data_IF_682962481255
#
_entry.id   IF_682962481255
#
_cell.length_a   1.000
_cell.length_b   1.000
_cell.length_c   1.000
_cell.angle_alpha   90.00
_cell.angle_beta   90.00
_cell.angle_gamma   90.00
#
_symmetry.space_group_name_H-M   'P 1'
#
loop_
_entity.id
_entity.type
_entity.pdbx_description
1 polymer ?
#
# COMPACT_ATOMS: atom_id res chain seq x y z
N UNK A 1 -28.05 -2.27 -1.89
CA UNK A 1 -27.26 -2.10 -0.39
C UNK A 1 -26.35 -1.63 0.19
N UNK A 2 -26.76 -1.17 1.30
CA UNK A 2 -25.60 -0.30 2.13
C UNK A 2 -24.61 -1.50 2.24
N UNK A 3 -23.04 -0.70 2.12
CA UNK A 3 -21.98 -1.05 2.70
C UNK A 3 -21.83 -1.78 4.57
N UNK A 4 -22.88 -1.57 5.08
CA UNK A 4 -22.97 -1.44 6.48
C UNK A 4 -24.42 -3.10 6.58
N UNK A 5 -24.93 -2.99 5.43
CA UNK A 5 -26.11 -4.38 5.15
C UNK A 5 -25.31 -5.30 4.61
N UNK A 6 -24.14 -5.17 4.25
CA UNK A 6 -23.24 -6.21 3.58
C UNK A 6 -22.42 -6.96 4.78
N UNK A 7 -21.72 -6.07 5.80
CA UNK A 7 -20.63 -6.23 6.54
C UNK A 7 -21.51 -6.65 7.84
N UNK A 8 -22.68 -6.33 8.16
CA UNK A 8 -23.95 -7.09 8.99
C UNK A 8 -24.21 -8.47 8.36
N UNK A 9 -24.51 -8.85 7.35
CA UNK A 9 -24.71 -9.86 6.52
C UNK A 9 -23.55 -10.99 6.70
N UNK A 10 -22.21 -10.82 6.51
CA UNK A 10 -21.14 -11.31 6.61
C UNK A 10 -20.72 -11.79 7.34
N UNK A 11 -20.88 -10.58 9.03
CA UNK A 11 -20.74 -11.26 10.12
C UNK A 11 -21.94 -12.50 10.79
N UNK A 12 -23.40 -12.18 10.25
CA UNK A 12 -24.18 -13.30 10.65
C UNK A 12 -23.91 -15.12 9.88
N UNK A 13 -23.10 -14.46 8.88
CA UNK A 13 -22.89 -15.75 8.12
C UNK A 13 -21.59 -16.70 8.61
N UNK A 14 -20.97 -15.93 9.60
CA UNK A 14 -19.42 -16.45 10.01
C UNK A 14 -18.16 -16.47 8.92
N UNK A 15 -18.05 -15.67 8.12
CA UNK A 15 -17.56 -15.29 6.90
C UNK A 15 -15.80 -15.07 7.56
N UNK A 16 -15.02 -15.64 8.19
CA UNK A 16 -13.84 -15.05 9.00
C UNK A 16 -12.64 -15.11 7.81
N UNK A 17 -13.00 -15.15 6.99
CA UNK A 17 -11.56 -14.69 5.28
C UNK A 17 -11.48 -13.09 5.41
N UNK A 18 -10.15 -12.95 5.33
CA UNK A 18 -9.80 -11.13 5.94
C UNK A 18 -10.25 -10.86 4.61
N UNK A 19 -10.40 -9.55 4.84
CA UNK A 19 -11.64 -8.61 3.94
C UNK A 19 -10.75 -7.27 4.73
N UNK A 20 -11.38 -6.36 2.77
CA UNK A 20 -11.02 -4.73 4.16
C UNK A 20 -12.67 -4.57 4.30
N UNK A 21 -12.69 -4.00 5.82
CA UNK A 21 -13.85 -3.43 6.10
C UNK A 21 -14.20 -1.96 6.02
N UNK A 22 -15.01 -0.99 5.91
CA UNK A 22 -15.49 -0.30 6.07
C UNK A 22 -14.48 0.74 7.00
N UNK A 23 -14.41 0.52 8.20
CA UNK A 23 -13.57 1.10 9.58
C UNK A 23 -12.29 1.40 8.61
N UNK A 24 -11.80 0.29 8.19
CA UNK A 24 -10.54 -0.11 8.00
C UNK A 24 -9.88 1.16 6.38
N UNK A 25 -11.36 1.07 5.75
CA UNK A 25 -11.42 2.32 4.59
C UNK A 25 -11.23 3.31 4.97
N UNK A 26 -12.00 3.92 6.22
CA UNK A 26 -11.92 5.17 6.68
C UNK A 26 -11.02 5.69 7.52
N UNK A 27 -10.15 4.46 8.17
CA UNK A 27 -8.96 4.52 9.24
C UNK A 27 -7.94 4.62 7.96
N UNK A 28 -7.96 4.77 6.78
CA UNK A 28 -6.70 4.65 5.60
C UNK A 28 -7.10 5.77 5.19
N UNK A 29 -7.40 6.71 4.99
CA UNK A 29 -7.78 7.80 4.67
C UNK A 29 -7.03 8.98 5.70
N UNK A 30 -6.02 9.55 5.37
CA UNK A 30 -5.38 10.74 6.66
C UNK A 30 -5.39 12.09 6.13
N UNK A 31 -6.28 11.76 4.85
CA UNK A 31 -6.82 13.51 4.15
C UNK A 31 -7.47 13.34 3.19
N UNK A 32 -8.18 14.67 3.24
CA UNK A 32 -9.28 14.70 1.85
C UNK A 32 -9.20 16.20 1.25
N UNK A 33 -8.84 16.18 0.24
CA UNK A 33 -8.93 17.58 -0.69
C UNK A 33 -9.74 17.61 -1.60
N UNK A 34 -10.84 18.63 -2.05
CA UNK A 34 -11.53 18.71 -2.81
C UNK A 34 -11.61 19.80 -3.74
N UNK A 35 -11.03 19.46 -4.62
CA UNK A 35 -11.03 20.28 -6.39
C UNK A 35 -12.53 20.61 -6.79
N UNK A 36 -12.74 22.05 -6.70
CA UNK A 36 -14.04 22.45 -7.66
C UNK A 36 -13.53 23.20 -9.15
N UNK A 37 -14.48 22.59 -10.11
CA UNK A 37 -14.46 23.25 -11.51
C UNK A 37 -15.40 23.82 -11.90
N UNK A 38 -15.86 25.11 -12.50
CA UNK A 38 -17.17 25.35 -13.21
C UNK A 38 -17.00 25.20 -14.59
N UNK A 39 -17.15 24.18 -14.98
CA UNK A 39 -17.13 24.33 -16.79
C UNK A 39 -17.55 25.72 -17.71
N UNK A 40 -17.15 25.84 -19.05
CA UNK A 40 -17.65 27.40 -19.87
C UNK A 40 -19.04 27.38 -19.94
N UNK A 41 -19.52 26.41 -20.20
CA UNK A 41 -21.11 26.19 -19.96
C UNK A 41 -21.77 25.96 -18.53
N UNK A 42 -21.36 26.52 -17.33
CA UNK A 42 -21.47 26.66 -16.30
C UNK A 42 -21.63 25.46 -15.53
N UNK A 43 -21.22 24.32 -15.82
CA UNK A 43 -21.64 22.90 -14.95
C UNK A 43 -20.38 22.70 -13.90
N UNK A 44 -21.10 22.84 -12.53
CA UNK A 44 -20.06 22.93 -11.13
C UNK A 44 -19.87 21.10 -11.00
N UNK A 45 -18.57 20.76 -10.99
CA UNK A 45 -17.80 19.60 -11.28
C UNK A 45 -17.23 19.42 -9.44
N UNK A 46 -16.99 18.74 -9.06
CA UNK A 46 -16.22 18.40 -7.97
C UNK A 46 -15.68 16.93 -7.94
N UNK A 47 -13.90 17.09 -7.42
CA UNK A 47 -13.55 15.43 -6.97
C UNK A 47 -12.84 15.52 -5.44
N UNK A 48 -13.13 14.80 -5.33
CA UNK A 48 -12.49 14.31 -3.52
C UNK A 48 -11.39 13.53 -4.02
N UNK A 49 -10.07 14.15 -3.68
CA UNK A 49 -8.75 13.98 -3.73
C UNK A 49 -8.16 13.43 -2.04
N UNK A 50 -8.55 11.51 -2.20
CA UNK A 50 -8.45 10.65 -0.88
C UNK A 50 -6.38 10.34 -0.75
N UNK A 51 -6.24 11.09 0.25
CA UNK A 51 -5.15 10.68 0.85
C UNK A 51 -4.56 9.29 1.59
N UNK A 52 -3.96 8.38 1.06
CA UNK A 52 -4.30 7.07 2.32
C UNK A 52 -2.82 7.48 3.19
N UNK A 53 -2.47 6.92 3.73
CA UNK A 53 -1.71 6.39 5.00
C UNK A 53 0.00 6.30 4.44
N UNK A 54 -0.38 5.30 3.18
CA UNK A 54 0.88 4.89 2.55
C UNK A 54 1.47 6.27 1.67
N UNK A 55 0.81 7.57 1.56
CA UNK A 55 1.09 8.25 0.75
C UNK A 55 0.28 8.41 -0.70
N UNK A 56 0.14 7.50 -1.04
CA UNK A 56 -1.35 7.39 -1.98
C UNK A 56 -2.04 8.11 -2.23
N UNK A 57 -2.43 8.91 -3.14
CA UNK A 57 -3.57 9.23 -3.34
C UNK A 57 -4.25 9.27 -4.68
N UNK A 58 -5.65 8.68 -4.45
CA UNK A 58 -6.60 8.62 -5.22
C UNK A 58 -8.16 9.52 -5.32
N UNK A 59 -8.37 9.50 -7.04
CA UNK A 59 -9.68 10.11 -6.89
C UNK A 59 -10.56 9.79 -7.72
N UNK A 60 -11.63 9.59 -7.42
CA UNK A 60 -12.89 9.27 -8.49
C UNK A 60 -13.66 9.98 -9.48
N UNK A 61 -14.25 9.45 -10.31
CA UNK A 61 -15.55 10.23 -11.04
C UNK A 61 -15.58 11.62 -10.40
N UNK A 62 -15.88 12.53 -11.09
CA UNK A 62 -16.34 13.94 -10.18
C UNK A 62 -17.73 13.08 -10.02
N UNK A 63 -18.20 14.27 -8.88
CA UNK A 63 -19.73 15.06 -8.79
C UNK A 63 -19.83 16.08 -10.27
N UNK A 64 -20.86 15.92 -10.57
CA UNK A 64 -21.48 16.74 -11.43
C UNK A 64 -23.05 17.36 -11.05
N UNK A 65 -22.91 18.81 -10.81
CA UNK A 65 -24.40 19.78 -11.08
C UNK A 65 -24.44 20.21 -12.41
N UNK A 66 -25.57 19.84 -13.16
CA UNK A 66 -26.49 20.17 -14.11
C UNK A 66 -26.54 22.04 -14.48
N UNK A 67 -26.90 22.06 -13.38
CA UNK A 67 -27.10 24.14 -13.19
C UNK A 67 -26.61 24.21 -11.73
N UNK A 68 -25.93 25.56 -11.88
CA UNK A 68 -25.27 26.00 -10.81
C UNK A 68 -26.50 26.57 -9.63
N UNK A 69 -27.93 27.09 -10.09
CA UNK A 69 -29.02 27.12 -9.50
C UNK A 69 -29.95 26.12 -8.48
N UNK A 70 -29.07 24.99 -9.20
CA UNK A 70 -29.46 23.96 -8.20
C UNK A 70 -27.98 23.16 -7.26
N UNK A 71 -26.71 24.04 -7.44
CA UNK A 71 -25.64 23.46 -6.86
C UNK A 71 -25.74 23.19 -5.14
N UNK A 72 -25.58 22.31 -4.91
CA UNK A 72 -25.60 22.52 -2.77
C UNK A 72 -24.19 21.81 -2.89
N UNK A 73 -23.13 22.35 -2.35
CA UNK A 73 -21.59 22.34 -1.64
C UNK A 73 -21.71 20.65 -1.26
N UNK A 74 -22.55 20.80 0.03
CA UNK A 74 -22.08 19.58 0.78
C UNK A 74 -22.77 18.49 0.15
N UNK A 75 -23.83 18.40 -0.84
CA UNK A 75 -24.18 17.34 -1.83
C UNK A 75 -23.13 16.99 -2.55
N UNK A 76 -22.78 17.95 -3.43
CA UNK A 76 -21.38 17.34 -4.15
C UNK A 76 -20.15 17.04 -3.75
N UNK A 77 -19.79 17.38 -2.41
CA UNK A 77 -18.61 16.89 -1.56
C UNK A 77 -18.89 15.85 -1.37
N UNK A 78 -20.37 15.64 -0.87
CA UNK A 78 -20.53 13.96 -0.01
C UNK A 78 -20.16 12.88 -1.52
N UNK A 79 -20.98 13.38 -2.96
CA UNK A 79 -20.93 12.42 -3.81
C UNK A 79 -19.37 12.56 -4.74
N UNK A 80 -18.47 13.39 -4.58
CA UNK A 80 -16.98 13.54 -4.57
C UNK A 80 -16.11 13.03 -3.89
N UNK A 81 -16.53 12.83 -2.72
CA UNK A 81 -15.63 11.65 -1.79
C UNK A 81 -16.12 9.60 -1.73
N UNK A 82 -17.77 9.63 -2.09
CA UNK A 82 -17.90 8.67 -2.08
C UNK A 82 -17.28 8.38 -3.25
N UNK A 83 -17.46 8.66 -4.99
CA UNK A 83 -17.03 8.63 -6.09
C UNK A 83 -15.39 8.73 -5.57
N UNK A 84 -14.37 8.68 -4.78
CA UNK A 84 -13.12 8.49 -4.38
C UNK A 84 -12.80 7.27 -3.62
N UNK A 85 -13.85 7.06 -2.81
CA UNK A 85 -13.90 5.93 -1.34
C UNK A 85 -14.31 4.69 -3.04
N UNK A 86 -14.98 4.56 -3.33
CA UNK A 86 -15.15 3.59 -4.12
C UNK A 86 -13.81 3.46 -5.80
N UNK A 87 -13.04 4.00 -5.22
CA UNK A 87 -11.95 3.68 -6.29
C UNK A 87 -11.20 3.49 -5.44
N UNK A 88 -10.63 3.76 -3.96
CA UNK A 88 -9.76 2.97 -2.72
C UNK A 88 -10.03 1.79 -2.57
N UNK A 89 -11.09 1.48 -2.70
CA UNK A 89 -12.14 -0.09 -1.98
C UNK A 89 -10.92 -0.79 -2.70
N UNK A 90 -11.24 -1.36 -3.96
CA UNK A 90 -10.22 -1.94 -4.87
C UNK A 90 -9.28 -2.01 -4.69
N UNK A 91 -8.35 -0.71 -4.51
CA UNK A 91 -6.41 -0.87 -4.41
C UNK A 91 -6.64 -1.50 -3.03
N UNK A 92 -7.19 -1.15 -2.04
CA UNK A 92 -6.93 -1.60 -0.55
C UNK A 92 -7.52 -3.20 -0.77
N UNK A 93 -8.71 -3.97 -1.65
CA UNK A 93 -8.45 -4.91 -1.94
C UNK A 93 -7.71 -5.90 -2.63
N UNK A 94 -6.98 -5.67 -3.47
CA UNK A 94 -5.61 -5.97 -4.13
C UNK A 94 -4.45 -5.73 -3.14
N UNK A 95 -4.17 -4.79 -2.52
CA UNK A 95 -3.00 -4.47 -1.52
C UNK A 95 -3.16 -5.89 -0.50
N UNK A 96 -4.32 -5.93 -0.34
CA UNK A 96 -4.61 -7.37 0.77
C UNK A 96 -4.58 -8.25 0.07
N UNK A 97 -4.58 -8.25 -1.16
CA UNK A 97 -4.21 -9.94 -1.61
C UNK A 97 -2.90 -9.98 -1.78
N UNK A 98 -2.63 -8.80 -2.24
CA UNK A 98 -0.66 -8.94 -2.35
C UNK A 98 -0.34 -9.48 -1.50
N UNK A 99 -0.55 -8.61 0.08
CA UNK A 99 0.09 -9.24 1.02
C UNK A 99 -0.48 -10.77 1.44
N UNK A 100 -1.43 -11.08 0.88
CA UNK A 100 -1.91 -12.57 1.15
C UNK A 100 -0.93 -13.60 0.13
N UNK A 101 -0.82 -13.06 -0.98
CA UNK A 101 0.04 -13.87 -1.55
C UNK A 101 1.71 -13.82 -1.57
N UNK A 102 2.16 -12.82 -1.27
CA UNK A 102 3.62 -12.64 -0.37
C UNK A 102 3.38 -13.87 1.10
N UNK A 103 2.72 -13.81 1.68
CA UNK A 103 2.70 -14.75 2.58
C UNK A 103 3.31 -16.49 2.24
N UNK A 104 4.08 -16.90 3.20
CA UNK A 104 4.75 -18.39 2.91
C UNK A 104 3.83 -19.29 2.84
N UNK A 105 3.46 -20.23 1.84
CA UNK A 105 2.63 -21.61 1.97
C UNK A 105 3.07 -22.52 3.17
N UNK A 106 3.86 -22.61 3.50
CA UNK A 106 4.97 -23.45 4.26
C UNK A 106 6.03 -23.15 4.87
N UNK A 107 6.54 -23.93 5.86
CA UNK A 107 7.99 -23.48 6.85
C UNK A 107 8.86 -23.27 5.91
N UNK A 108 9.32 -24.17 4.57
CA UNK A 108 10.45 -24.50 3.39
C UNK A 108 10.18 -23.05 2.97
N UNK A 109 9.08 -22.69 2.17
CA UNK A 109 8.81 -21.50 1.71
C UNK A 109 9.04 -19.93 2.09
N UNK A 110 8.79 -20.24 3.50
CA UNK A 110 9.25 -18.90 4.19
C UNK A 110 10.78 -18.88 4.59
N UNK A 111 11.59 -20.31 4.55
CA UNK A 111 12.92 -20.10 4.58
C UNK A 111 13.42 -19.45 3.23
N UNK A 112 12.97 -20.10 2.49
CA UNK A 112 12.81 -19.41 0.77
C UNK A 112 12.87 -17.68 0.34
N UNK A 113 11.36 -17.61 0.90
CA UNK A 113 11.32 -15.99 0.83
C UNK A 113 12.18 -15.00 1.87
N UNK A 114 12.76 -15.50 2.61
CA UNK A 114 13.96 -15.33 3.61
C UNK A 114 14.69 -14.64 3.18
N UNK A 115 15.73 -16.22 2.55
CA UNK A 115 16.52 -15.95 1.91
C UNK A 115 17.07 -15.04 0.78
N UNK A 116 15.64 -15.08 -0.28
CA UNK A 116 15.38 -14.35 -1.50
C UNK A 116 15.60 -12.64 -1.37
N UNK A 117 14.80 -12.22 0.30
CA UNK A 117 15.19 -10.74 0.49
C UNK A 117 16.31 -10.08 0.95
N UNK A 118 17.29 -11.54 1.94
CA UNK A 118 18.09 -11.20 2.57
C UNK A 118 19.51 -11.12 1.56
N UNK A 119 19.03 -12.16 0.73
CA UNK A 119 20.11 -11.88 -0.51
C UNK A 119 20.11 -10.76 -1.36
N UNK A 120 18.68 -10.46 -1.69
CA UNK A 120 18.38 -9.19 -2.33
C UNK A 120 19.19 -7.76 -1.77
N UNK A 121 18.56 -7.25 -0.19
CA UNK A 121 19.25 -6.47 0.38
C UNK A 121 20.67 -6.47 0.51
N UNK A 122 21.39 -7.70 0.36
CA UNK A 122 22.83 -8.06 0.34
C UNK A 122 23.40 -7.16 -1.13
N UNK A 123 22.76 -7.68 -1.76
CA UNK A 123 23.01 -7.15 -3.48
C UNK A 123 23.03 -5.44 -3.38
N UNK A 124 21.83 -4.67 -2.79
CA UNK A 124 21.72 -3.68 -2.73
C UNK A 124 22.85 -2.56 -2.14
N UNK A 125 23.34 -3.61 -0.94
CA UNK A 125 24.20 -2.76 -0.42
C UNK A 125 25.58 -3.18 -0.59
N UNK A 126 26.12 -4.09 -0.94
CA UNK A 126 27.16 -4.32 -2.49
C UNK A 126 27.09 -3.45 -3.38
N UNK A 127 26.14 -2.90 -4.01
CA UNK A 127 25.78 -1.94 -4.93
C UNK A 127 26.16 -0.20 -4.43
N UNK A 128 25.67 -0.09 -3.28
CA UNK A 128 25.97 1.01 -2.88
C UNK A 128 27.34 0.89 -2.32
N UNK A 129 28.04 0.48 -1.72
CA UNK A 129 29.69 0.46 -1.22
C UNK A 129 30.25 0.50 -2.83
N UNK A 130 29.89 0.80 -3.84
CA UNK A 130 30.63 0.48 -4.72
C UNK A 130 30.33 1.88 -5.63
N UNK A 131 29.75 2.95 -4.62
CA UNK A 131 29.15 4.15 -5.27
C UNK A 131 30.16 5.39 -4.89
N UNK A 132 30.73 6.35 -5.95
CA UNK A 132 31.61 7.50 -4.98
C UNK A 132 30.20 7.97 -3.27
N UNK A 133 29.87 8.15 -3.36
CA UNK A 133 29.08 8.79 -2.11
C UNK A 133 29.40 7.61 -0.81
N UNK A 134 29.45 6.40 -1.37
CA UNK A 134 29.91 5.57 -0.14
C UNK A 134 31.36 5.72 0.23
N UNK A 135 32.18 6.14 -0.90
CA UNK A 135 33.89 6.72 -0.39
C UNK A 135 33.96 8.33 -0.05
N UNK A 136 33.21 9.15 -0.24
CA UNK A 136 33.01 10.42 0.64
C UNK A 136 32.41 10.20 1.96
N UNK A 137 32.30 8.79 2.33
CA UNK A 137 31.83 9.00 3.86
C UNK A 137 33.11 8.80 4.77
N UNK A 138 32.50 9.41 6.28
CA UNK A 138 33.27 9.10 7.20
C UNK A 138 34.17 7.98 7.12
N UNK A 139 35.62 7.51 7.68
CA UNK A 139 36.05 6.52 7.86
C UNK A 139 35.29 5.51 8.87
N UNK A 140 34.83 6.11 10.16
CA UNK A 140 33.81 4.86 10.82
C UNK A 140 32.67 4.61 10.33
N UNK A 141 32.08 5.64 9.62
CA UNK A 141 31.10 5.01 8.74
C UNK A 141 31.01 4.09 7.50
N UNK A 142 32.23 3.90 7.16
CA UNK A 142 32.66 2.78 5.68
C UNK A 142 33.01 1.63 6.74
N UNK A 143 33.98 1.51 7.66
CA UNK A 143 34.02 0.25 8.29
C UNK A 143 32.40 -0.47 9.30
N UNK A 144 31.91 0.60 9.64
CA UNK A 144 30.25 -0.28 10.24
C UNK A 144 29.51 -0.78 8.63
N UNK A 145 29.37 -0.18 7.36
CA UNK A 145 28.75 -0.58 6.31
C UNK A 145 29.77 -1.95 6.11
N UNK A 146 30.87 -2.16 6.52
CA UNK A 146 31.80 -3.03 6.00
C UNK A 146 31.55 -4.52 6.46
N UNK A 147 31.17 -4.07 8.05
CA UNK A 147 30.71 -5.08 9.56
C UNK A 147 29.13 -5.50 9.13
N UNK A 148 28.18 -4.65 8.81
CA UNK A 148 27.16 -4.45 8.28
C UNK A 148 27.14 -5.44 7.11
N UNK A 149 27.38 -5.50 5.53
CA UNK A 149 27.70 -6.52 4.76
C UNK A 149 28.42 -7.85 5.33
N UNK A 150 29.49 -8.03 5.76
CA UNK A 150 30.00 -9.15 7.10
C UNK A 150 28.53 -9.77 7.47
N UNK A 151 27.95 -9.50 8.64
CA UNK A 151 26.44 -9.65 8.95
C UNK A 151 25.28 -10.03 7.91
N UNK A 152 25.31 -9.43 7.22
CA UNK A 152 24.45 -10.25 6.16
C UNK A 152 24.94 -11.40 5.39
N UNK A 153 26.00 -11.07 4.80
CA UNK A 153 26.35 -11.89 4.25
C UNK A 153 26.87 -13.88 4.97
N UNK A 154 26.78 -13.35 6.40
CA UNK A 154 26.96 -14.79 7.11
C UNK A 154 25.25 -14.78 7.66
N UNK A 155 24.25 -13.80 7.51
CA UNK A 155 22.77 -14.65 7.92
C UNK A 155 22.35 -15.41 6.25
N UNK A 156 22.65 -14.73 4.97
CA UNK A 156 22.45 -15.33 4.10
C UNK A 156 22.86 -17.31 4.27
N UNK A 157 24.55 -17.38 4.28
CA UNK A 157 24.93 -18.18 4.05
C UNK A 157 24.10 -19.34 5.28
N UNK A 158 23.67 -19.22 6.21
CA UNK A 158 22.97 -19.97 7.02
C UNK A 158 21.60 -19.77 6.28
N UNK A 159 21.04 -18.92 5.59
CA UNK A 159 19.62 -19.31 5.29
C UNK A 159 19.79 -20.28 3.68
N UNK A 160 20.76 -20.28 3.10
CA UNK A 160 21.41 -21.17 1.94
C UNK A 160 21.55 -22.61 2.80
N UNK A 161 22.17 -22.74 3.34
CA UNK A 161 22.51 -24.01 4.24
C UNK A 161 21.40 -24.28 4.86
N UNK A 162 19.99 -23.75 5.34
CA UNK A 162 18.75 -24.06 5.08
C UNK A 162 17.87 -24.63 4.29
N UNK A 163 18.27 -24.07 3.24
CA UNK A 163 17.53 -24.42 2.04
C UNK A 163 17.90 -25.19 1.35
N UNK A 164 19.40 -26.01 1.49
CA UNK A 164 20.32 -27.43 1.06
C UNK A 164 19.23 -28.45 1.83
N UNK A 165 18.93 -28.07 3.32
CA UNK A 165 18.56 -29.84 3.64
C UNK A 165 16.85 -29.77 3.28
N UNK A 166 16.40 -29.13 2.25
CA UNK A 166 14.99 -29.19 1.96
C UNK A 166 14.85 -30.40 0.73
N UNK A 167 15.95 -30.43 0.06
CA UNK A 167 16.11 -31.29 -1.02
C UNK A 167 16.13 -32.68 -0.83
N UNK A 168 16.61 -33.06 0.70
CA UNK A 168 16.75 -34.39 1.15
C UNK A 168 15.68 -34.61 1.77
#
# INVERSE_FOLDING_TARGET
>A
MNDQQVESTSQALGLTAPRVTLDELQANIVDTEIVKHVSKSGQVLRWAILTARNGFAVTGRPSVSVSPANDKAEIGESVAIDNATNELWPLMGYALKEKQAAAPADYRDRVRLERAGRADELDKLRAFLKTPTCEALPLQSLQLLVEQEGAMQALVDVLDRRVATFAG
#
